data_IF_287685819822
#
_entry.id   IF_287685819822
#
_cell.length_a   1.000
_cell.length_b   1.000
_cell.length_c   1.000
_cell.angle_alpha   90.00
_cell.angle_beta   90.00
_cell.angle_gamma   90.00
#
_symmetry.space_group_name_H-M   'P 1'
#
loop_
_entity.id
_entity.type
_entity.pdbx_description
1 polymer ?
#
# COMPACT_ATOMS: atom_id res chain seq x y z
N UNK A 1 18.00 -16.85 3.19
CA UNK A 1 16.78 -17.74 3.33
C UNK A 1 16.18 -18.19 5.11
N UNK A 2 15.13 -17.63 5.50
CA UNK A 2 14.99 -18.17 6.65
C UNK A 2 12.97 -18.87 6.85
N UNK A 3 13.27 -19.82 6.35
CA UNK A 3 11.64 -20.21 6.03
C UNK A 3 12.02 -21.06 7.26
N UNK A 4 10.45 -21.60 7.92
CA UNK A 4 10.45 -22.90 8.59
C UNK A 4 10.31 -23.90 7.78
N UNK A 5 11.22 -25.13 7.74
CA UNK A 5 11.05 -26.10 7.12
C UNK A 5 9.72 -27.19 8.03
N UNK A 6 9.35 -27.73 7.65
CA UNK A 6 7.79 -28.96 8.09
C UNK A 6 8.32 -30.32 6.87
N UNK A 7 8.13 -31.07 7.95
CA UNK A 7 8.06 -32.55 7.01
C UNK A 7 6.55 -33.21 7.70
N UNK A 8 5.84 -33.64 6.71
CA UNK A 8 4.86 -34.34 6.66
C UNK A 8 5.01 -35.92 6.51
N UNK A 9 4.96 -36.46 7.69
CA UNK A 9 5.26 -38.37 7.46
C UNK A 9 3.84 -38.85 7.71
N UNK A 10 3.74 -39.52 6.22
CA UNK A 10 2.09 -40.66 6.02
C UNK A 10 2.83 -42.25 5.72
N UNK A 11 2.90 -42.39 7.13
CA UNK A 11 3.50 -44.15 6.45
C UNK A 11 5.26 -44.19 5.45
N UNK A 12 5.19 -44.68 4.71
CA UNK A 12 6.18 -45.13 4.17
C UNK A 12 6.85 -43.75 3.12
N UNK A 13 5.81 -42.85 3.27
CA UNK A 13 5.81 -41.61 2.39
C UNK A 13 6.29 -40.29 3.04
N UNK A 14 6.56 -38.96 3.30
CA UNK A 14 7.25 -38.03 3.66
C UNK A 14 7.18 -37.25 2.71
N UNK A 15 6.39 -36.03 3.10
CA UNK A 15 6.13 -34.64 2.06
C UNK A 15 7.22 -33.28 2.64
N UNK A 16 8.53 -32.65 2.20
CA UNK A 16 8.80 -31.47 2.89
C UNK A 16 8.62 -30.31 1.94
N UNK A 17 8.12 -29.48 3.00
CA UNK A 17 7.93 -28.05 2.81
C UNK A 17 8.88 -26.93 3.33
N UNK A 18 8.63 -25.68 2.90
CA UNK A 18 8.95 -24.65 3.63
C UNK A 18 7.84 -23.44 3.72
N UNK A 19 7.92 -22.55 4.81
CA UNK A 19 6.99 -21.52 4.99
C UNK A 19 7.31 -20.35 4.82
N UNK A 20 8.04 -19.69 4.32
CA UNK A 20 8.60 -18.57 3.99
C UNK A 20 8.08 -16.93 4.51
N UNK A 21 6.85 -17.59 5.22
CA UNK A 21 5.59 -16.60 5.81
C UNK A 21 5.37 -15.36 4.69
N UNK A 22 5.78 -14.18 4.23
CA UNK A 22 5.38 -13.11 3.26
C UNK A 22 5.75 -14.08 2.08
N UNK A 23 6.61 -14.55 1.96
CA UNK A 23 7.38 -15.42 0.85
C UNK A 23 6.44 -16.54 0.11
N UNK A 24 5.29 -17.08 1.09
CA UNK A 24 4.68 -18.23 1.01
C UNK A 24 5.08 -19.24 1.17
N UNK A 25 4.06 -20.40 1.04
CA UNK A 25 4.76 -21.86 1.00
C UNK A 25 5.18 -22.31 -0.05
N UNK A 26 6.61 -23.59 -0.22
CA UNK A 26 6.81 -23.86 -1.10
C UNK A 26 7.47 -25.51 -0.95
N UNK A 27 6.84 -26.23 -2.08
CA UNK A 27 7.33 -27.54 -1.74
C UNK A 27 8.42 -27.54 -2.03
N UNK A 28 9.40 -28.74 -1.14
CA UNK A 28 10.91 -28.93 -1.37
C UNK A 28 11.09 -30.55 -2.38
N UNK A 29 10.33 -31.24 -1.84
CA UNK A 29 10.36 -32.74 -1.82
C UNK A 29 9.66 -33.71 -1.53
N UNK A 30 9.21 -34.79 -2.15
CA UNK A 30 8.65 -36.03 -1.23
C UNK A 30 9.97 -37.23 -1.11
N UNK A 31 9.67 -37.82 -0.18
CA UNK A 31 10.46 -38.59 0.71
C UNK A 31 10.08 -39.95 0.61
N UNK A 32 11.11 -41.02 0.73
CA UNK A 32 10.55 -42.53 1.07
C UNK A 32 10.64 -42.20 2.59
N UNK A 33 10.01 -43.04 3.38
CA UNK A 33 10.40 -43.35 4.99
C UNK A 33 10.36 -44.57 5.42
N UNK A 34 11.73 -44.89 5.81
CA UNK A 34 11.94 -46.74 6.31
C UNK A 34 12.66 -45.88 7.59
N UNK A 35 12.52 -47.38 8.89
CA UNK A 35 13.19 -47.26 9.89
C UNK A 35 13.97 -48.47 9.67
N UNK A 36 15.32 -48.07 9.60
CA UNK A 36 16.54 -49.15 10.13
C UNK A 36 17.21 -48.78 11.32
N UNK A 37 17.90 -49.58 12.20
CA UNK A 37 18.86 -49.11 13.18
C UNK A 37 18.29 -48.33 14.10
N UNK A 38 17.35 -48.34 14.57
CA UNK A 38 16.22 -47.57 15.28
C UNK A 38 16.52 -46.05 15.12
N UNK A 39 17.01 -45.93 13.54
CA UNK A 39 17.09 -44.49 12.39
C UNK A 39 15.80 -44.58 11.65
N UNK A 40 15.24 -43.48 11.72
CA UNK A 40 14.20 -42.94 9.98
C UNK A 40 15.36 -42.37 9.41
N UNK A 41 15.35 -42.87 7.88
CA UNK A 41 15.57 -42.80 6.78
C UNK A 41 14.67 -42.15 6.06
N UNK A 42 15.16 -41.26 5.43
CA UNK A 42 14.08 -40.11 4.55
C UNK A 42 14.71 -40.12 3.44
N UNK A 43 14.31 -41.15 1.99
CA UNK A 43 15.27 -40.85 0.56
C UNK A 43 14.69 -40.26 -0.07
N UNK A 44 15.24 -38.85 -0.73
CA UNK A 44 14.28 -37.86 -1.75
C UNK A 44 14.14 -39.74 -3.07
N UNK A 45 12.44 -38.84 -3.60
CA UNK A 45 12.35 -39.88 -4.41
C UNK A 45 12.91 -39.12 -5.64
N UNK A 46 13.13 -37.98 -6.03
CA UNK A 46 13.34 -37.47 -7.26
C UNK A 46 15.08 -37.09 -7.17
N UNK A 47 15.80 -37.54 -5.62
CA UNK A 47 17.18 -37.05 -5.83
C UNK A 47 17.86 -38.29 -5.51
N UNK A 48 18.91 -37.65 -4.90
CA UNK A 48 19.88 -38.63 -4.22
C UNK A 48 20.30 -37.90 -2.70
N UNK A 49 19.50 -37.37 -2.56
CA UNK A 49 19.16 -36.61 -1.11
C UNK A 49 19.04 -37.75 0.18
N UNK A 50 19.60 -38.18 1.14
CA UNK A 50 18.79 -39.08 2.44
C UNK A 50 19.48 -38.04 3.29
N UNK A 51 18.54 -37.71 4.32
CA UNK A 51 17.84 -37.68 5.43
C UNK A 51 18.11 -38.92 6.17
N UNK A 52 18.89 -38.52 7.83
CA UNK A 52 18.68 -39.76 9.03
C UNK A 52 18.62 -38.90 10.05
N UNK A 53 17.52 -39.45 10.74
CA UNK A 53 16.73 -38.70 11.60
C UNK A 53 16.38 -40.09 13.28
N UNK A 54 16.99 -39.89 14.49
CA UNK A 54 16.38 -39.63 15.63
C UNK A 54 15.70 -39.70 16.28
N UNK A 55 14.94 -40.79 17.11
CA UNK A 55 14.05 -39.68 18.19
C UNK A 55 15.34 -39.14 19.55
N UNK A 56 14.80 -38.18 19.97
CA UNK A 56 15.28 -37.61 20.84
C UNK A 56 14.79 -37.94 22.36
N UNK A 57 15.52 -37.56 22.93
CA UNK A 57 15.16 -38.09 24.49
C UNK A 57 13.47 -37.63 25.23
N UNK A 58 13.04 -36.51 24.65
CA UNK A 58 11.15 -36.13 24.77
C UNK A 58 10.28 -37.18 23.94
N UNK A 59 10.86 -37.96 23.27
CA UNK A 59 9.83 -38.74 22.04
C UNK A 59 9.22 -38.33 20.91
N UNK A 60 9.08 -36.81 21.01
CA UNK A 60 8.32 -35.95 20.40
C UNK A 60 8.83 -35.16 19.56
N UNK A 61 10.43 -34.87 19.51
CA UNK A 61 11.05 -34.76 18.14
C UNK A 61 11.96 -35.18 17.75
N UNK A 62 12.66 -35.22 16.60
CA UNK A 62 13.50 -35.76 15.89
C UNK A 62 14.99 -34.75 15.67
N UNK A 63 15.68 -35.58 16.07
CA UNK A 63 17.06 -35.06 16.04
C UNK A 63 17.48 -35.62 14.28
N UNK A 64 18.08 -34.61 13.96
CA UNK A 64 18.47 -34.65 12.23
C UNK A 64 19.67 -35.07 11.93
N UNK A 65 20.19 -35.83 11.67
CA UNK A 65 21.91 -36.50 11.84
C UNK A 65 22.69 -35.97 10.91
N UNK A 66 21.87 -34.89 9.46
CA UNK A 66 22.60 -34.82 8.72
C UNK A 66 22.06 -33.64 7.54
N UNK A 67 21.28 -32.73 8.61
CA UNK A 67 20.58 -31.90 7.74
C UNK A 67 21.36 -30.48 7.25
N UNK A 68 22.53 -30.70 7.15
CA UNK A 68 23.67 -29.87 5.90
C UNK A 68 23.08 -29.87 4.80
N UNK A 69 22.88 -31.02 4.30
CA UNK A 69 22.19 -31.27 2.97
C UNK A 69 20.62 -30.84 2.59
N UNK A 70 19.89 -29.77 3.91
CA UNK A 70 18.85 -28.87 3.69
C UNK A 70 19.31 -27.68 3.61
N UNK A 71 20.61 -27.33 3.24
CA UNK A 71 21.08 -25.73 3.29
C UNK A 71 20.80 -25.42 4.93
N UNK A 72 20.89 -26.45 6.09
CA UNK A 72 21.00 -26.10 7.43
C UNK A 72 22.55 -25.44 7.96
N UNK A 73 22.49 -25.25 8.88
CA UNK A 73 23.91 -24.27 9.22
C UNK A 73 24.62 -25.44 10.12
N UNK A 74 23.81 -26.24 10.09
CA UNK A 74 24.31 -26.92 11.50
C UNK A 74 23.54 -28.29 11.02
N UNK A 75 24.61 -29.45 11.07
CA UNK A 75 24.32 -30.76 11.67
C UNK A 75 23.58 -31.06 12.94
N UNK A 76 22.69 -32.13 13.60
CA UNK A 76 21.63 -32.30 14.52
C UNK A 76 20.92 -31.29 14.76
N UNK A 77 20.25 -30.28 13.92
CA UNK A 77 19.10 -29.32 14.59
C UNK A 77 17.99 -30.43 14.98
N UNK A 78 16.94 -30.23 16.00
CA UNK A 78 16.20 -30.64 16.88
C UNK A 78 14.84 -29.95 16.12
N UNK A 79 14.40 -31.51 15.27
CA UNK A 79 13.02 -30.80 14.90
C UNK A 79 11.84 -31.24 16.02
N UNK A 80 10.95 -29.76 15.75
CA UNK A 80 9.65 -30.51 17.06
C UNK A 80 9.01 -30.76 16.51
N UNK A 81 7.65 -31.77 17.18
CA UNK A 81 6.44 -31.90 16.72
C UNK A 81 5.40 -31.07 16.80
N UNK A 82 4.92 -30.99 15.44
CA UNK A 82 3.94 -29.80 15.16
C UNK A 82 2.37 -30.73 15.58
N UNK A 83 1.73 -30.25 16.24
CA UNK A 83 0.43 -30.82 17.01
C UNK A 83 -0.75 -30.53 16.01
N UNK A 84 -0.64 -29.75 14.56
CA UNK A 84 -1.49 -28.76 14.03
C UNK A 84 -1.64 -29.48 12.61
N UNK A 85 -0.02 -30.33 12.34
CA UNK A 85 -0.26 -31.23 11.04
C UNK A 85 -1.11 -32.39 11.56
N UNK A 86 -0.71 -33.56 10.65
CA UNK A 86 -0.59 -33.01 9.08
C UNK A 86 -1.03 -31.93 8.25
N UNK A 87 -0.19 -31.41 7.61
CA UNK A 87 -0.92 -30.39 6.95
C UNK A 87 -1.34 -30.83 5.59
N UNK A 88 -2.32 -30.30 5.02
CA UNK A 88 -2.75 -30.21 3.12
C UNK A 88 -1.62 -29.07 2.70
N UNK A 89 -0.74 -29.78 2.20
CA UNK A 89 0.39 -29.01 1.37
C UNK A 89 -0.57 -28.28 0.05
N UNK A 90 -1.14 -29.64 -0.81
CA UNK A 90 -1.89 -29.23 -1.53
C UNK A 90 -3.17 -28.03 -1.45
N UNK A 91 -3.82 -28.17 -0.57
CA UNK A 91 -5.14 -27.26 -0.16
C UNK A 91 -4.25 -26.08 0.00
N UNK A 92 -3.13 -25.84 1.00
CA UNK A 92 -2.85 -24.44 1.21
C UNK A 92 -1.95 -24.16 0.01
N UNK A 93 -1.84 -24.75 -0.91
CA UNK A 93 -0.82 -24.13 -2.48
C UNK A 93 -2.11 -23.54 -3.04
N UNK A 94 -3.24 -24.12 -3.10
CA UNK A 94 -4.20 -23.78 -4.34
C UNK A 94 -5.05 -22.65 -2.86
N UNK A 95 -5.02 -22.20 -2.09
CA UNK A 95 -5.48 -21.19 -1.26
C UNK A 95 -4.33 -19.99 -1.31
N UNK A 96 -3.34 -20.41 -1.47
CA UNK A 96 -2.50 -19.26 -1.91
C UNK A 96 -2.53 -18.79 -3.09
N UNK A 97 -2.30 -19.56 -4.15
CA UNK A 97 -3.09 -19.49 -5.11
C UNK A 97 -3.91 -18.44 -5.40
N UNK A 98 -5.18 -18.83 -5.02
CA UNK A 98 -6.47 -17.80 -4.89
C UNK A 98 -6.36 -16.65 -3.89
N UNK A 99 -5.31 -16.30 -2.99
CA UNK A 99 -5.25 -15.08 -2.42
C UNK A 99 -4.35 -14.05 -3.15
N UNK A 100 -3.62 -14.93 -4.10
CA UNK A 100 -2.59 -14.29 -5.27
C UNK A 100 -3.26 -13.84 -6.13
N UNK A 101 -4.39 -14.54 -6.92
CA UNK A 101 -5.63 -14.07 -7.93
C UNK A 101 -6.48 -13.00 -7.43
N UNK A 102 -7.20 -12.99 -6.28
CA UNK A 102 -7.32 -12.62 -5.55
C UNK A 102 -6.99 -10.65 -5.22
N UNK A 103 -5.94 -10.80 -4.95
CA UNK A 103 -4.72 -9.71 -4.72
C UNK A 103 -4.39 -9.29 -6.15
N UNK A 104 -4.23 -9.75 -7.04
CA UNK A 104 -3.86 -9.50 -8.45
C UNK A 104 -5.41 -8.92 -9.03
N UNK A 105 -6.59 -9.29 -8.79
CA UNK A 105 -7.64 -8.96 -9.67
C UNK A 105 -8.06 -7.56 -8.68
N UNK A 106 -7.70 -7.35 -7.83
CA UNK A 106 -8.15 -6.25 -6.85
C UNK A 106 -7.61 -5.14 -7.30
N UNK A 107 -6.03 -5.18 -7.38
CA UNK A 107 -4.86 -4.00 -8.02
C UNK A 107 -5.19 -3.99 -9.24
N UNK A 108 -5.74 -4.50 -10.30
CA UNK A 108 -6.53 -4.55 -11.57
C UNK A 108 -7.42 -3.74 -11.59
N UNK A 109 -8.80 -3.72 -11.13
CA UNK A 109 -9.88 -3.50 -11.06
C UNK A 109 -9.48 -1.55 -10.43
N UNK A 110 -8.56 -1.45 -9.33
CA UNK A 110 -7.95 -0.17 -8.86
C UNK A 110 -7.52 0.19 -10.09
N UNK A 111 -6.66 -0.29 -10.60
CA UNK A 111 -5.54 0.42 -11.66
C UNK A 111 -6.80 1.15 -13.18
N UNK A 112 -7.66 -0.28 -13.04
CA UNK A 112 -9.01 0.29 -13.86
C UNK A 112 -9.59 1.84 -13.25
N UNK A 113 -10.00 1.82 -12.40
CA UNK A 113 -10.56 3.09 -11.60
C UNK A 113 -10.12 4.19 -12.23
N UNK A 114 -8.70 3.99 -11.32
CA UNK A 114 -7.56 4.99 -11.53
C UNK A 114 -7.46 5.60 -12.85
N UNK A 115 -7.32 5.08 -13.82
CA UNK A 115 -7.08 5.33 -15.26
C UNK A 115 -8.66 6.19 -15.49
N UNK A 116 -9.74 5.28 -15.44
CA UNK A 116 -10.94 6.02 -15.55
C UNK A 116 -11.32 7.68 -15.03
N UNK A 117 -10.63 7.64 -13.78
CA UNK A 117 -10.60 8.68 -13.13
C UNK A 117 -9.91 10.32 -13.92
N UNK A 118 -8.67 9.25 -13.93
CA UNK A 118 -7.64 10.06 -14.42
C UNK A 118 -8.09 10.88 -16.13
N UNK A 119 -8.53 9.85 -16.94
CA UNK A 119 -9.43 10.39 -17.95
C UNK A 119 -10.29 11.44 -18.29
N UNK A 120 -11.32 11.69 -16.90
CA UNK A 120 -12.31 12.23 -16.42
C UNK A 120 -11.62 13.07 -15.98
N UNK A 121 -10.90 13.62 -15.31
CA UNK A 121 -9.98 14.71 -14.94
C UNK A 121 -9.43 15.22 -16.11
N UNK A 122 -8.83 14.76 -16.84
CA UNK A 122 -7.81 15.04 -18.30
C UNK A 122 -9.00 15.89 -18.84
N UNK A 123 -10.18 15.74 -19.46
CA UNK A 123 -11.74 15.86 -20.19
C UNK A 123 -11.89 17.49 -19.50
N UNK A 124 -12.31 17.21 -17.90
CA UNK A 124 -12.53 18.55 -17.45
C UNK A 124 -11.45 19.63 -17.09
N UNK A 125 -10.30 19.21 -16.73
CA UNK A 125 -8.96 19.74 -16.96
C UNK A 125 -9.28 20.91 -18.22
N UNK A 126 -9.72 20.98 -19.19
CA UNK A 126 -9.61 22.25 -20.41
C UNK A 126 -10.39 23.11 -20.08
N UNK A 127 -11.65 22.52 -19.36
CA UNK A 127 -12.90 23.68 -18.47
C UNK A 127 -11.83 24.86 -17.23
N UNK A 128 -10.52 24.42 -17.22
CA UNK A 128 -10.06 25.19 -15.62
C UNK A 128 -9.71 26.79 -16.49
N UNK A 129 -9.35 26.50 -18.05
CA UNK A 129 -9.42 27.97 -18.18
C UNK A 129 -9.55 29.42 -17.65
N UNK A 130 -11.01 29.85 -17.27
CA UNK A 130 -11.67 30.82 -16.15
C UNK A 130 -10.78 30.91 -15.15
N UNK A 131 -9.99 29.80 -14.12
CA UNK A 131 -10.05 29.66 -13.14
C UNK A 131 -8.47 29.23 -12.67
N UNK A 132 -7.39 29.44 -13.97
CA UNK A 132 -5.86 29.31 -14.34
C UNK A 132 -5.26 30.20 -12.84
N UNK A 133 -4.76 29.56 -12.21
CA UNK A 133 -3.28 30.60 -11.10
C UNK A 133 -3.56 30.02 -10.12
N UNK A 134 -2.92 30.71 -9.00
CA UNK A 134 -2.59 30.07 -7.53
C UNK A 134 -3.62 31.01 -6.40
N UNK A 135 -4.17 30.29 -5.72
CA UNK A 135 -5.30 30.84 -4.80
C UNK A 135 -4.91 30.36 -3.70
N UNK A 136 -5.00 31.50 -2.63
CA UNK A 136 -4.51 31.83 -1.24
C UNK A 136 -5.93 31.75 -0.22
N UNK A 137 -6.46 30.56 0.50
CA UNK A 137 -7.16 30.63 1.51
C UNK A 137 -7.39 31.72 2.24
N UNK A 138 -8.27 32.64 2.14
CA UNK A 138 -8.58 33.72 3.27
C UNK A 138 -8.57 32.86 4.52
N UNK A 139 -7.91 33.23 5.54
CA UNK A 139 -8.21 32.52 6.73
C UNK A 139 -9.43 33.49 7.93
N UNK A 140 -9.82 32.49 8.52
CA UNK A 140 -10.51 33.24 9.29
C UNK A 140 -10.48 32.71 10.82
N UNK A 141 -9.41 32.40 10.93
CA UNK A 141 -9.14 32.28 12.33
C UNK A 141 -7.32 31.91 12.77
N UNK A 142 -6.99 32.15 14.06
CA UNK A 142 -5.36 32.28 13.85
C UNK A 142 -5.09 30.96 13.81
N UNK A 143 -6.14 30.04 13.93
CA UNK A 143 -5.65 28.53 14.79
C UNK A 143 -5.17 27.66 12.87
N UNK A 144 -5.82 28.43 11.77
CA UNK A 144 -6.11 28.07 10.56
C UNK A 144 -4.61 27.78 9.78
N UNK A 145 -4.25 27.40 9.10
CA UNK A 145 -3.25 27.18 8.00
C UNK A 145 -2.84 28.26 6.81
N UNK A 146 -2.08 28.57 6.21
CA UNK A 146 -2.02 28.56 5.14
C UNK A 146 -2.00 27.80 4.17
N UNK A 147 -2.82 27.76 3.15
CA UNK A 147 -4.18 27.12 2.45
C UNK A 147 -3.55 27.40 1.12
N UNK A 148 -2.65 26.90 0.05
CA UNK A 148 -2.52 27.11 -1.53
C UNK A 148 -3.17 26.38 -2.00
N UNK A 149 -3.92 26.46 -3.44
CA UNK A 149 -4.46 26.19 -4.38
C UNK A 149 -4.07 26.46 -5.77
N UNK A 150 -3.28 25.71 -6.46
CA UNK A 150 -2.72 25.59 -7.84
C UNK A 150 -3.88 25.39 -8.73
N UNK A 151 -4.66 25.93 -9.51
CA UNK A 151 -5.66 25.59 -10.75
C UNK A 151 -4.78 25.90 -11.59
N UNK A 152 -4.49 24.45 -12.85
CA UNK A 152 -4.17 25.00 -14.11
C UNK A 152 -4.02 23.21 -14.73
N UNK A 153 -4.52 23.55 -16.45
CA UNK A 153 -4.80 22.62 -17.26
C UNK A 153 -3.84 21.53 -17.50
N UNK A 154 -2.98 22.43 -16.85
CA UNK A 154 -1.71 21.13 -16.85
C UNK A 154 -1.40 19.85 -15.83
N UNK A 155 -1.58 20.49 -15.20
CA UNK A 155 -1.02 20.20 -13.73
C UNK A 155 -2.47 19.84 -12.75
N UNK A 156 -3.47 20.33 -13.32
CA UNK A 156 -4.44 20.71 -12.43
C UNK A 156 -5.10 21.31 -11.48
N UNK A 157 -6.12 20.42 -10.47
CA UNK A 157 -6.34 21.28 -9.38
C UNK A 157 -5.06 20.86 -8.20
N UNK A 158 -4.21 21.40 -7.64
CA UNK A 158 -3.29 21.07 -6.31
C UNK A 158 -3.40 21.46 -5.34
N UNK A 159 -3.61 21.01 -4.24
CA UNK A 159 -4.13 21.47 -2.57
C UNK A 159 -2.82 21.53 -1.95
N UNK A 160 -1.98 22.38 -1.46
CA UNK A 160 -0.88 22.18 -0.41
C UNK A 160 -1.31 23.13 1.08
N UNK A 161 -1.14 22.75 2.19
CA UNK A 161 -1.28 23.61 3.49
C UNK A 161 -0.16 23.48 3.94
N UNK A 162 0.49 24.59 5.13
CA UNK A 162 1.29 25.07 5.60
C UNK A 162 1.13 25.58 6.97
N UNK A 163 2.19 25.49 7.71
CA UNK A 163 2.34 25.72 9.15
C UNK A 163 1.94 27.55 8.89
N UNK A 164 1.86 28.25 9.60
CA UNK A 164 1.76 29.84 9.64
C UNK A 164 3.06 30.34 9.65
N UNK A 165 3.32 30.12 11.06
CA UNK A 165 4.56 31.06 11.84
C UNK A 165 6.04 30.23 10.82
N UNK A 166 6.00 28.90 11.16
CA UNK A 166 7.31 28.02 10.01
C UNK A 166 7.13 27.64 8.77
N UNK A 167 6.16 27.58 8.15
CA UNK A 167 5.70 27.95 6.60
C UNK A 167 6.39 26.70 5.91
N UNK A 168 6.11 25.40 7.17
CA UNK A 168 6.30 24.00 7.24
C UNK A 168 5.33 23.48 6.17
N UNK A 169 5.87 22.32 5.03
CA UNK A 169 4.68 21.89 4.81
C UNK A 169 3.89 20.91 5.55
N UNK A 170 2.46 21.09 5.83
CA UNK A 170 1.80 19.72 6.46
C UNK A 170 1.34 19.01 5.94
N UNK A 171 1.01 19.22 4.12
CA UNK A 171 0.29 18.20 3.49
C UNK A 171 -0.11 18.72 2.13
N UNK A 172 -0.23 17.88 1.02
CA UNK A 172 -0.40 17.96 -0.10
C UNK A 172 -1.94 17.24 -0.43
N UNK A 173 -2.81 17.71 -1.23
CA UNK A 173 -3.90 17.01 -1.91
C UNK A 173 -3.87 16.88 -3.26
N UNK A 174 -4.68 16.45 -3.79
CA UNK A 174 -4.73 16.44 -5.44
C UNK A 174 -6.67 16.46 -5.68
N UNK A 175 -7.32 17.04 -5.43
CA UNK A 175 -8.94 16.88 -5.04
C UNK A 175 -9.38 16.53 -6.47
N UNK A 176 -10.38 16.06 -6.59
CA UNK A 176 -11.12 15.99 -7.70
C UNK A 176 -11.73 17.11 -8.30
N UNK A 177 -12.32 17.54 -9.08
CA UNK A 177 -12.64 18.43 -9.94
C UNK A 177 -13.89 18.30 -10.69
N UNK A 178 -14.79 19.35 -11.01
CA UNK A 178 -15.52 19.21 -12.29
C UNK A 178 -15.66 20.86 -12.30
N UNK A 179 -15.91 21.64 -13.72
CA UNK A 179 -16.52 23.05 -14.26
C UNK A 179 -18.32 22.59 -14.84
N UNK A 180 -18.74 23.08 -13.86
CA UNK A 180 -20.28 23.22 -14.09
C UNK A 180 -20.72 24.42 -14.67
N UNK A 181 -21.32 25.21 -15.46
CA UNK A 181 -22.42 26.03 -15.51
C UNK A 181 -22.53 26.97 -14.48
N UNK A 182 -22.69 26.05 -13.17
CA UNK A 182 -22.39 27.15 -12.25
C UNK A 182 -21.71 27.85 -11.30
N UNK A 183 -20.32 26.97 -11.69
CA UNK A 183 -19.04 26.90 -11.42
C UNK A 183 -18.05 25.83 -11.23
N UNK A 184 -16.60 26.24 -10.49
CA UNK A 184 -16.13 25.11 -10.02
C UNK A 184 -16.62 24.50 -8.89
N UNK A 185 -16.60 22.80 -9.24
CA UNK A 185 -16.56 22.00 -7.96
C UNK A 185 -15.48 21.23 -7.45
N UNK A 186 -14.73 21.37 -6.43
CA UNK A 186 -13.53 20.91 -5.35
C UNK A 186 -14.00 20.01 -4.70
N UNK A 187 -13.28 18.46 -4.34
CA UNK A 187 -13.15 17.95 -3.68
C UNK A 187 -13.08 16.40 -3.90
N UNK A 188 -13.31 15.95 -2.64
CA UNK A 188 -13.89 14.47 -3.08
C UNK A 188 -15.06 13.67 -3.36
N UNK A 189 -15.15 12.30 -3.87
CA UNK A 189 -16.54 12.26 -4.45
C UNK A 189 -17.74 12.25 -3.32
N UNK A 190 -17.18 12.41 -2.10
CA UNK A 190 -18.11 11.88 -0.99
C UNK A 190 -18.48 13.43 -0.33
N UNK A 191 -18.05 14.58 -0.53
CA UNK A 191 -17.83 15.98 -0.45
C UNK A 191 -17.49 17.25 -1.38
N UNK A 192 -18.00 17.02 -2.44
CA UNK A 192 -17.69 18.18 -3.39
C UNK A 192 -18.14 19.77 -3.08
N UNK A 193 -17.56 20.79 -2.92
CA UNK A 193 -18.33 21.75 -2.68
C UNK A 193 -17.67 23.21 -3.72
N UNK A 194 -19.20 23.70 -3.80
CA UNK A 194 -19.09 24.43 -5.10
C UNK A 194 -18.70 25.83 -5.05
N UNK A 195 -17.45 26.04 -6.26
CA UNK A 195 -17.01 27.79 -5.73
C UNK A 195 -17.47 27.81 -6.97
N UNK A 196 -17.64 29.59 -6.71
CA UNK A 196 -17.85 30.62 -7.80
C UNK A 196 -16.82 31.18 -8.24
N UNK A 197 -16.93 32.06 -9.20
CA UNK A 197 -15.26 33.33 -9.73
C UNK A 197 -16.11 34.46 -9.38
N UNK A 198 -15.32 35.46 -8.98
CA UNK A 198 -16.11 36.80 -9.06
C UNK A 198 -15.81 37.03 -10.26
N UNK A 199 -16.56 38.52 -10.78
CA UNK A 199 -16.59 39.20 -12.24
C UNK A 199 -15.08 39.64 -12.75
N UNK A 200 -14.29 39.78 -11.54
CA UNK A 200 -12.79 40.49 -11.84
C UNK A 200 -11.41 39.55 -11.52
N UNK A 201 -12.43 38.15 -11.33
CA UNK A 201 -11.63 36.84 -11.52
C UNK A 201 -10.17 37.08 -10.26
N UNK A 202 -10.70 37.46 -9.26
CA UNK A 202 -9.56 37.55 -8.22
C UNK A 202 -10.09 36.92 -7.14
N UNK A 203 -11.62 36.34 -6.85
CA UNK A 203 -11.83 35.79 -5.45
C UNK A 203 -13.05 34.65 -5.82
N UNK A 204 -12.25 33.55 -5.80
CA UNK A 204 -13.12 32.11 -5.62
C UNK A 204 -13.94 32.18 -4.33
N UNK A 205 -15.39 31.82 -4.13
CA UNK A 205 -16.26 31.78 -3.16
C UNK A 205 -16.80 30.28 -2.88
N UNK A 206 -16.79 29.81 -1.83
CA UNK A 206 -17.71 28.57 -1.65
C UNK A 206 -19.15 29.08 -1.17
N UNK A 207 -19.66 28.30 -1.87
CA UNK A 207 -21.28 28.65 -1.71
C UNK A 207 -22.36 28.03 -0.79
N UNK A 208 -21.47 26.02 -0.61
CA UNK A 208 -22.19 25.61 0.02
C UNK A 208 -21.57 24.78 1.46
N UNK A 209 -20.42 25.95 1.76
CA UNK A 209 -19.44 25.41 3.21
C UNK A 209 -20.14 25.87 4.32
N UNK A 210 -19.93 25.23 4.99
CA UNK A 210 -20.70 25.50 6.65
C UNK A 210 -20.45 26.34 7.21
N UNK A 211 -18.66 27.16 7.06
CA UNK A 211 -18.22 28.17 7.03
C UNK A 211 -18.17 28.90 5.53
N UNK A 212 -18.15 30.17 5.14
CA UNK A 212 -17.98 30.93 3.89
C UNK A 212 -16.15 30.40 3.39
N UNK A 213 -15.63 30.09 2.57
CA UNK A 213 -14.24 30.26 2.44
C UNK A 213 -14.28 31.21 1.30
N UNK A 214 -13.49 31.87 1.31
CA UNK A 214 -12.88 32.40 0.26
C UNK A 214 -11.64 32.51 -0.07
N UNK A 215 -11.04 32.62 -1.23
CA UNK A 215 -9.71 32.24 -1.75
C UNK A 215 -9.31 33.18 -2.66
N UNK A 216 -8.21 34.04 -2.43
CA UNK A 216 -8.15 35.48 -3.50
C UNK A 216 -7.15 34.70 -4.14
N UNK A 217 -6.70 34.86 -5.86
CA UNK A 217 -6.42 34.83 -6.57
C UNK A 217 -4.73 35.83 -6.66
N UNK A 218 -3.35 34.56 -6.63
CA UNK A 218 -1.98 35.53 -6.20
C UNK A 218 -1.81 36.22 -7.11
N UNK A 219 -1.07 37.28 -7.73
CA UNK A 219 -0.10 37.88 -8.42
C UNK A 219 0.63 36.84 -9.38
N UNK A 220 1.01 36.58 -10.07
CA UNK A 220 1.42 35.31 -10.86
C UNK A 220 3.17 36.16 -11.38
N UNK A 221 3.00 37.46 -10.97
CA UNK A 221 4.55 38.21 -10.49
C UNK A 221 5.46 37.83 -9.27
N UNK A 222 5.03 37.19 -8.61
CA UNK A 222 5.10 37.38 -6.95
C UNK A 222 5.28 35.64 -6.87
N UNK A 223 6.05 35.24 -5.99
CA UNK A 223 6.81 33.94 -5.30
C UNK A 223 5.97 33.79 -4.14
N UNK A 224 4.70 32.86 -4.42
CA UNK A 224 4.04 32.30 -2.86
C UNK A 224 4.86 31.78 -2.06
N UNK A 225 6.19 30.82 -2.37
CA UNK A 225 7.23 30.42 -1.48
C UNK A 225 7.38 31.26 -0.75
N UNK A 226 7.51 32.67 -1.36
CA UNK A 226 7.89 33.65 -0.18
C UNK A 226 6.54 33.86 0.96
N UNK A 227 7.52 33.39 2.10
CA UNK A 227 6.45 33.07 3.47
C UNK A 227 6.04 34.59 3.76
N UNK A 228 6.32 35.53 3.75
CA UNK A 228 5.65 37.38 3.69
C UNK A 228 4.80 37.37 3.02
N UNK A 229 4.95 37.19 1.51
CA UNK A 229 3.38 37.11 0.39
C UNK A 229 2.05 36.32 0.74
N UNK A 230 2.52 35.48 1.16
CA UNK A 230 1.76 34.16 1.33
C UNK A 230 1.08 33.69 2.23
N UNK A 231 1.66 34.54 3.93
CA UNK A 231 0.59 35.05 4.61
C UNK A 231 -0.21 36.30 4.84
N UNK A 232 0.77 37.13 4.48
CA UNK A 232 0.00 38.59 3.70
C UNK A 232 -1.35 38.48 3.07
N UNK A 233 -1.53 37.58 1.85
CA UNK A 233 -2.48 36.65 1.39
C UNK A 233 -3.91 36.46 2.43
N UNK A 234 -3.17 35.25 2.92
CA UNK A 234 -3.98 34.41 3.65
C UNK A 234 -4.86 35.10 4.72
N UNK A 235 -3.92 36.26 5.23
CA UNK A 235 -4.63 37.19 6.34
C UNK A 235 -4.61 36.77 7.58
N UNK A 236 -4.18 38.11 8.42
CA UNK A 236 -4.10 37.55 10.17
C UNK A 236 -5.40 38.17 10.61
N UNK A 237 -5.85 36.70 11.09
CA UNK A 237 -7.71 37.25 11.64
C UNK A 237 -7.54 37.43 13.50
#
# INVERSE_FOLDING_TARGET
MQGEMVLNIHGDEAELFADFGAGGIKPLGKMRVSVKDAKLLLDDVNGSTRLAMKRNVDERSLDCLNCKLLSAKKDDPVWKYDPKGPYDVDQMLKEQARKREEALNAELEKMRKDTLEQGRRNSEALKLTPYEGDWVYQRTTKKEHVVIMGVWRKEQIRVWSFDVESFNPRGKKTPGFEVTDAGLRIGNDSKMHLYTLSADKKILTCQDCAIPEHWAKADPKKDLSDRYYAREMAGNP
#
